data_IF_577840059510
#
_entry.id   IF_577840059510
#
_cell.length_a   1.000
_cell.length_b   1.000
_cell.length_c   1.000
_cell.angle_alpha   90.00
_cell.angle_beta   90.00
_cell.angle_gamma   90.00
#
_symmetry.space_group_name_H-M   'P 1'
#
loop_
_entity.id
_entity.type
_entity.pdbx_description
1 polymer ?
#
# COMPACT_ATOMS: atom_id res chain seq x y z
N UNK A 1 7.49 -13.95 3.59
CA UNK A 1 6.54 -12.76 3.64
C UNK A 1 7.36 -12.40 4.83
N UNK A 2 7.88 -11.28 5.16
CA UNK A 2 8.62 -10.51 6.07
C UNK A 2 7.35 -9.90 7.15
N UNK A 3 8.26 -9.68 8.32
CA UNK A 3 7.24 -8.82 9.42
C UNK A 3 6.91 -7.50 8.94
N UNK A 4 7.91 -6.96 8.47
CA UNK A 4 7.73 -5.61 8.26
C UNK A 4 6.68 -5.68 6.66
N UNK A 5 6.47 -6.24 5.90
CA UNK A 5 5.71 -6.50 4.68
C UNK A 5 3.94 -6.46 5.59
N UNK A 6 3.84 -7.36 6.61
CA UNK A 6 2.85 -7.37 7.23
C UNK A 6 2.18 -6.51 8.05
N UNK A 7 2.71 -5.51 8.27
CA UNK A 7 2.70 -4.33 9.20
C UNK A 7 2.31 -3.10 7.86
N UNK A 8 3.16 -3.34 6.80
CA UNK A 8 2.81 -2.19 5.72
C UNK A 8 1.46 -2.52 5.13
N UNK A 9 1.06 -3.75 5.01
CA UNK A 9 -0.25 -4.43 4.47
C UNK A 9 -1.46 -3.99 5.57
N UNK A 10 -1.19 -4.23 6.72
CA UNK A 10 -2.53 -3.56 7.52
C UNK A 10 -2.16 -2.10 8.09
N UNK A 11 -1.45 -1.28 7.82
CA UNK A 11 -1.68 0.15 7.73
C UNK A 11 -1.84 0.71 6.05
N UNK A 12 -1.90 -0.30 5.66
CA UNK A 12 -2.71 0.23 4.56
C UNK A 12 -3.94 -0.32 4.38
N UNK A 13 -4.72 -1.27 4.95
CA UNK A 13 -6.38 -1.51 5.21
C UNK A 13 -7.04 -0.40 5.50
N UNK A 14 -6.19 0.64 6.29
CA UNK A 14 -6.99 2.22 7.25
C UNK A 14 -7.09 3.01 5.80
N UNK A 15 -6.31 3.10 4.04
CA UNK A 15 -6.59 3.39 3.49
C UNK A 15 -4.95 3.67 2.66
N UNK A 16 -4.77 4.76 1.57
CA UNK A 16 -3.32 5.00 1.17
C UNK A 16 -2.45 5.93 2.06
N UNK A 17 -1.25 5.16 2.12
CA UNK A 17 -0.18 6.29 3.20
C UNK A 17 1.04 6.28 2.27
N UNK A 18 1.64 7.52 2.84
CA UNK A 18 2.92 8.08 1.64
C UNK A 18 4.30 6.86 2.31
N UNK A 19 4.91 7.24 1.97
CA UNK A 19 6.20 6.29 3.03
C UNK A 19 6.96 7.04 4.14
N UNK A 20 6.44 8.18 3.89
CA UNK A 20 6.62 9.07 5.55
C UNK A 20 6.27 8.28 6.64
N UNK A 21 4.35 8.36 6.22
CA UNK A 21 3.56 8.03 7.54
C UNK A 21 4.33 6.06 7.73
N UNK A 22 4.80 5.86 6.38
CA UNK A 22 4.77 4.43 6.95
C UNK A 22 6.30 3.50 7.36
N UNK A 23 7.21 4.47 7.39
CA UNK A 23 8.45 4.53 8.15
C UNK A 23 8.55 5.19 9.25
N UNK A 24 7.71 6.24 9.85
CA UNK A 24 7.48 6.81 10.91
C UNK A 24 6.36 5.79 12.16
N UNK A 25 5.75 4.81 11.75
CA UNK A 25 5.24 3.90 11.66
C UNK A 25 6.34 2.09 12.34
N UNK A 26 6.87 2.21 11.23
CA UNK A 26 7.81 0.93 11.42
C UNK A 26 9.34 1.26 12.19
N UNK A 27 9.59 2.43 12.49
CA UNK A 27 10.81 2.47 12.95
C UNK A 27 11.87 1.87 12.39
N UNK A 28 11.67 2.10 11.23
CA UNK A 28 12.73 1.34 10.02
C UNK A 28 14.05 2.50 8.94
N UNK A 29 14.70 1.89 8.55
CA UNK A 29 15.41 2.94 7.61
C UNK A 29 14.76 2.86 6.23
N UNK A 30 14.95 3.84 5.83
CA UNK A 30 14.29 3.95 4.40
C UNK A 30 14.94 2.94 3.18
N UNK A 31 15.94 2.15 3.21
CA UNK A 31 16.54 1.34 1.91
C UNK A 31 15.42 -0.24 2.51
N UNK A 32 15.30 -0.52 3.98
CA UNK A 32 14.45 -1.50 4.36
C UNK A 32 13.05 -1.38 4.04
N UNK A 33 12.37 0.29 4.01
CA UNK A 33 11.19 -0.07 3.47
C UNK A 33 10.90 0.31 2.32
N UNK A 34 11.93 1.00 1.19
CA UNK A 34 12.09 0.82 -0.56
C UNK A 34 11.97 -0.86 -0.48
N UNK A 35 13.08 -1.49 -0.38
CA UNK A 35 12.92 -2.76 -0.12
C UNK A 35 11.53 -3.48 -0.15
N UNK A 36 10.93 -3.25 1.00
CA UNK A 36 9.89 -4.18 1.56
C UNK A 36 8.48 -3.87 0.30
N UNK A 37 8.49 -2.26 0.03
CA UNK A 37 7.66 -1.70 -0.79
C UNK A 37 7.83 -2.34 -1.93
N UNK A 38 9.01 -2.51 -2.73
CA UNK A 38 9.20 -3.26 -3.53
C UNK A 38 8.71 -4.63 -3.78
N UNK A 39 9.00 -5.32 -2.97
CA UNK A 39 8.16 -6.71 -2.88
C UNK A 39 7.08 -6.63 -2.70
N UNK A 40 6.18 -6.19 -2.18
CA UNK A 40 5.07 -5.95 -2.26
C UNK A 40 4.03 -5.39 -3.68
N UNK A 41 5.11 -4.69 -4.20
CA UNK A 41 4.61 -4.19 -5.64
C UNK A 41 4.86 -5.68 -6.45
N UNK A 42 6.06 -5.83 -6.68
CA UNK A 42 5.85 -7.27 -7.04
C UNK A 42 5.12 -8.16 -7.09
N UNK A 43 4.86 -8.42 -5.84
CA UNK A 43 3.77 -8.99 -4.79
C UNK A 43 2.56 -9.34 -5.76
N UNK A 44 2.33 -7.63 -6.45
CA UNK A 44 0.64 -6.95 -6.66
C UNK A 44 -0.16 -7.62 -5.15
N UNK A 45 0.77 -7.15 -4.55
CA UNK A 45 -0.25 -6.87 -3.14
C UNK A 45 -0.79 -5.30 -3.01
N UNK A 46 0.27 -4.29 -3.03
CA UNK A 46 0.34 -3.25 -3.15
C UNK A 46 0.45 -2.39 -4.97
N UNK A 47 -0.08 -0.93 -4.68
CA UNK A 47 0.26 -0.18 -5.88
C UNK A 47 0.50 1.47 -5.57
N UNK A 48 1.71 1.50 -6.07
CA UNK A 48 1.57 3.30 -6.18
C UNK A 48 0.93 4.00 -7.11
N UNK A 49 0.39 5.22 -6.11
CA UNK A 49 -0.49 6.27 -6.73
C UNK A 49 -0.12 7.29 -6.49
N UNK A 50 -0.38 8.30 -6.89
CA UNK A 50 -0.15 9.94 -6.01
C UNK A 50 -1.83 10.41 -5.88
N UNK A 51 -0.97 11.09 -4.81
CA UNK A 51 -2.09 12.23 -3.92
C UNK A 51 -3.04 13.36 -5.28
N UNK A 52 -4.20 13.42 -5.21
CA UNK A 52 -4.74 14.46 -5.55
C UNK A 52 -4.95 16.06 -5.15
N UNK A 53 -3.75 15.87 -4.55
CA UNK A 53 -3.33 17.90 -4.54
C UNK A 53 -2.74 18.41 -4.68
N UNK A 54 -2.25 19.72 -5.01
CA UNK A 54 -1.46 20.63 -5.57
C UNK A 54 -0.77 20.47 -5.44
N UNK A 55 0.50 19.81 -4.74
CA UNK A 55 1.68 19.31 -3.96
C UNK A 55 1.46 17.04 -4.49
N UNK A 56 1.45 16.86 -5.57
CA UNK A 56 1.30 15.14 -5.73
C UNK A 56 2.54 13.98 -4.72
N UNK A 57 1.93 13.95 -3.84
CA UNK A 57 2.77 12.90 -3.08
C UNK A 57 2.54 11.47 -3.41
N UNK A 58 3.68 10.75 -3.70
CA UNK A 58 3.39 9.09 -3.70
C UNK A 58 2.84 8.29 -2.51
N UNK A 59 1.32 7.88 -2.84
CA UNK A 59 0.67 6.78 -1.45
C UNK A 59 1.11 5.72 -2.54
N UNK A 60 0.94 4.62 -1.19
CA UNK A 60 0.65 3.15 -1.78
C UNK A 60 -0.97 3.07 -0.99
N UNK A 61 -0.83 2.10 -1.52
CA UNK A 61 -2.66 1.64 -1.50
C UNK A 61 -2.79 0.29 -1.36
N UNK A 62 -3.19 -0.73 -0.98
CA UNK A 62 -3.86 -2.15 -0.99
C UNK A 62 -4.38 -2.22 -2.66
N UNK A 63 -4.44 -2.83 -3.39
CA UNK A 63 -4.58 -3.49 -4.45
C UNK A 63 -5.72 -4.44 -4.18
N UNK A 64 -6.80 -3.61 -4.61
CA UNK A 64 -8.21 -4.12 -4.58
C UNK A 64 -8.06 -5.54 -5.26
N UNK A 65 -7.89 -6.49 -4.92
CA UNK A 65 -8.19 -7.82 -4.90
C UNK A 65 -9.33 -7.66 -5.59
N UNK A 66 -9.93 -8.02 -7.09
CA UNK A 66 -11.25 -7.77 -7.28
C UNK A 66 -12.39 -9.05 -6.86
N UNK A 67 -12.31 -8.24 -5.49
CA UNK A 67 -13.57 -9.52 -5.09
C UNK A 67 -14.85 -8.91 -5.52
N UNK A 68 -15.60 -9.64 -6.23
CA UNK A 68 -16.95 -9.94 -6.87
C UNK A 68 -17.47 -8.77 -6.89
N UNK A 69 -18.27 -8.53 -8.89
CA UNK A 69 -19.14 -7.97 -8.82
C UNK A 69 -20.34 -8.61 -7.94
N UNK A 70 -20.78 -7.73 -7.00
CA UNK A 70 -21.70 -7.91 -6.46
C UNK A 70 -22.59 -8.42 -7.21
N UNK A 71 -23.66 -10.14 -6.50
CA UNK A 71 -24.50 -11.12 -7.73
C UNK A 71 -25.60 -10.14 -7.78
N UNK A 72 -25.65 -8.51 -7.33
CA UNK A 72 -27.09 -8.12 -7.54
C UNK A 72 -26.63 -6.98 -9.02
N UNK A 73 -25.54 -7.44 -9.39
CA UNK A 73 -25.28 -6.60 -10.60
C UNK A 73 -25.40 -6.87 -12.14
N UNK A 74 -26.12 -8.05 -12.12
CA UNK A 74 -26.77 -8.77 -13.06
C UNK A 74 -28.44 -8.45 -13.43
N UNK A 75 -28.58 -7.54 -14.03
CA UNK A 75 -29.99 -7.22 -14.60
C UNK A 75 -29.99 -6.90 -15.82
#
# INVERSE_FOLDING_TARGET
MNYINQIILEQLRSGGKTAGELKDTLECSYSVLDKALRELIEASEIEPGWSNDDCPVRIYKLKRKQGAIPFWMNQ
#
